data_IF_654677948837
#
_entry.id   IF_654677948837
#
_cell.length_a   1.000
_cell.length_b   1.000
_cell.length_c   1.000
_cell.angle_alpha   90.00
_cell.angle_beta   90.00
_cell.angle_gamma   90.00
#
_symmetry.space_group_name_H-M   'P 1'
#
loop_
_entity.id
_entity.type
_entity.pdbx_description
1 polymer ?
#
# COMPACT_ATOMS: atom_id res chain seq x y z
N UNK A 1 -61.88 -7.33 40.81
CA UNK A 1 -60.99 -6.99 39.29
C UNK A 1 -60.86 -8.54 38.86
N UNK A 2 -61.17 -9.51 38.19
CA UNK A 2 -61.04 -10.65 38.17
C UNK A 2 -60.09 -11.15 36.85
N UNK A 3 -58.72 -11.77 37.84
CA UNK A 3 -57.75 -11.73 37.27
C UNK A 3 -57.82 -13.15 36.34
N UNK A 4 -57.80 -13.48 34.87
CA UNK A 4 -58.15 -14.45 33.98
C UNK A 4 -56.78 -15.51 34.46
N UNK A 5 -56.95 -16.95 34.25
CA UNK A 5 -56.62 -18.18 34.73
C UNK A 5 -55.85 -18.05 33.10
N UNK A 6 -54.15 -18.18 33.25
CA UNK A 6 -53.28 -17.93 32.74
C UNK A 6 -53.57 -19.14 32.02
N UNK A 7 -53.51 -19.24 30.49
CA UNK A 7 -53.56 -20.51 29.44
C UNK A 7 -51.93 -20.69 29.54
N UNK A 8 -51.61 -22.29 29.89
CA UNK A 8 -50.43 -22.36 29.81
C UNK A 8 -49.84 -22.64 28.77
N UNK A 9 -50.96 -23.12 27.59
CA UNK A 9 -50.52 -23.25 26.08
C UNK A 9 -50.15 -22.23 25.34
N UNK A 10 -50.87 -21.20 25.85
CA UNK A 10 -50.86 -19.65 25.19
C UNK A 10 -49.28 -19.49 25.68
N UNK A 11 -48.76 -19.75 26.91
CA UNK A 11 -47.54 -18.85 27.50
C UNK A 11 -46.25 -19.76 26.49
N UNK A 12 -46.52 -21.31 26.52
CA UNK A 12 -45.64 -22.02 25.99
C UNK A 12 -45.19 -22.13 24.75
N UNK A 13 -46.18 -21.51 23.80
CA UNK A 13 -46.58 -21.13 22.70
C UNK A 13 -45.64 -19.88 21.88
N UNK A 14 -45.91 -18.93 23.28
CA UNK A 14 -44.76 -17.15 23.06
C UNK A 14 -43.65 -17.51 23.22
N UNK A 15 -43.07 -18.31 24.50
CA UNK A 15 -41.90 -18.83 24.83
C UNK A 15 -41.25 -19.57 23.27
N UNK A 16 -42.13 -20.52 22.98
CA UNK A 16 -41.24 -21.03 21.56
C UNK A 16 -41.11 -20.22 20.44
N UNK A 17 -41.70 -19.52 20.19
CA UNK A 17 -41.72 -18.37 19.16
C UNK A 17 -40.95 -17.27 19.70
N UNK A 18 -40.51 -16.93 20.73
CA UNK A 18 -39.35 -16.24 20.93
C UNK A 18 -37.92 -16.87 20.77
N UNK A 19 -37.94 -18.22 21.23
CA UNK A 19 -36.74 -18.91 20.74
C UNK A 19 -36.44 -18.89 19.59
N UNK A 20 -37.71 -19.26 19.03
CA UNK A 20 -37.59 -19.70 17.63
C UNK A 20 -37.05 -18.21 16.99
N UNK A 21 -37.38 -17.05 17.39
CA UNK A 21 -37.15 -16.00 16.52
C UNK A 21 -35.93 -15.33 16.96
N UNK A 22 -35.30 -15.89 18.20
CA UNK A 22 -33.87 -15.95 19.06
C UNK A 22 -32.62 -16.65 17.69
N UNK A 23 -33.46 -17.59 17.90
CA UNK A 23 -32.03 -18.57 17.13
C UNK A 23 -32.52 -18.12 15.25
N UNK A 24 -33.44 -17.94 14.87
CA UNK A 24 -33.52 -16.99 13.61
C UNK A 24 -32.73 -15.76 13.20
N UNK A 25 -32.54 -14.79 14.34
CA UNK A 25 -31.73 -13.78 14.62
C UNK A 25 -30.43 -14.22 14.95
N UNK A 26 -30.25 -15.12 15.25
CA UNK A 26 -28.53 -16.03 15.44
C UNK A 26 -28.29 -16.40 14.08
N UNK A 27 -28.91 -17.25 13.31
CA UNK A 27 -28.66 -17.49 12.35
C UNK A 27 -28.47 -16.52 11.20
N UNK A 28 -28.81 -15.83 11.02
CA UNK A 28 -28.65 -14.36 10.22
C UNK A 28 -27.70 -13.70 10.25
N UNK A 29 -27.62 -13.50 11.63
CA UNK A 29 -25.90 -12.99 12.38
C UNK A 29 -24.44 -14.20 11.95
N UNK A 30 -24.72 -15.25 11.98
CA UNK A 30 -23.93 -16.40 11.75
C UNK A 30 -23.44 -16.16 9.87
N UNK A 31 -24.41 -16.02 9.73
CA UNK A 31 -24.78 -15.80 8.09
C UNK A 31 -23.93 -14.56 7.22
N UNK A 32 -24.17 -13.70 8.16
CA UNK A 32 -23.56 -11.84 7.70
C UNK A 32 -22.02 -12.29 8.42
N UNK A 33 -21.98 -12.88 9.28
CA UNK A 33 -20.16 -13.18 9.74
C UNK A 33 -19.81 -14.03 9.13
N UNK A 34 -20.58 -14.82 8.37
CA UNK A 34 -19.91 -15.98 7.26
C UNK A 34 -18.96 -15.54 5.90
N UNK A 35 -20.16 -14.84 5.49
CA UNK A 35 -20.14 -13.91 3.98
C UNK A 35 -18.75 -12.92 4.06
N UNK A 36 -18.69 -12.24 5.39
CA UNK A 36 -17.74 -11.27 5.72
C UNK A 36 -16.60 -11.83 5.85
N UNK A 37 -16.45 -13.06 6.59
CA UNK A 37 -15.22 -13.87 6.85
C UNK A 37 -14.59 -14.30 5.03
N UNK A 38 -15.47 -14.88 4.67
CA UNK A 38 -15.32 -15.43 3.13
C UNK A 38 -14.66 -14.02 1.71
N UNK A 39 -15.37 -12.96 2.22
CA UNK A 39 -14.75 -12.04 1.37
C UNK A 39 -13.41 -11.81 1.94
N UNK A 40 -12.98 -11.68 3.42
CA UNK A 40 -11.69 -11.29 3.58
C UNK A 40 -10.77 -12.15 2.49
N UNK A 41 -11.42 -13.34 3.24
CA UNK A 41 -10.64 -14.80 2.73
C UNK A 41 -10.00 -14.54 1.21
N UNK A 42 -11.16 -14.26 0.70
CA UNK A 42 -10.72 -13.77 -1.17
C UNK A 42 -9.90 -12.90 -0.97
N UNK A 43 -9.90 -11.62 -0.78
CA UNK A 43 -9.17 -10.81 -0.78
C UNK A 43 -7.52 -11.09 -0.23
N UNK A 44 -7.29 -11.67 0.69
CA UNK A 44 -6.10 -12.64 1.52
C UNK A 44 -5.57 -13.41 0.17
N UNK A 45 -6.36 -14.03 -0.78
CA UNK A 45 -6.28 -14.94 -1.98
C UNK A 45 -5.41 -14.16 -3.31
N UNK A 46 -6.09 -13.00 -3.29
CA UNK A 46 -6.29 -12.08 -4.61
C UNK A 46 -4.96 -10.97 -4.25
N UNK A 47 -4.45 -10.62 -3.20
CA UNK A 47 -3.04 -10.55 -2.70
C UNK A 47 -2.42 -11.24 -2.54
N UNK A 48 -2.24 -12.52 -2.30
CA UNK A 48 -0.83 -13.63 -2.19
C UNK A 48 -1.28 -14.43 -3.44
N UNK A 49 -2.05 -14.63 -4.50
CA UNK A 49 -2.32 -15.48 -5.48
C UNK A 49 -1.79 -14.83 -7.25
N UNK A 50 -1.46 -15.60 -8.06
CA UNK A 50 -1.11 -15.09 -9.10
C UNK A 50 -1.94 -14.51 -10.28
N UNK A 51 -3.11 -13.54 -9.47
CA UNK A 51 -4.44 -13.57 -10.51
C UNK A 51 -3.88 -12.04 -11.12
N UNK A 52 -2.98 -12.21 -12.12
CA UNK A 52 -3.27 -10.81 -13.37
C UNK A 52 -4.37 -10.46 -13.67
N UNK A 53 -4.81 -9.40 -12.91
CA UNK A 53 -5.96 -8.84 -13.85
C UNK A 53 -5.22 -7.28 -14.43
N UNK A 54 -5.56 -7.00 -15.57
CA UNK A 54 -5.08 -6.07 -16.52
C UNK A 54 -5.83 -4.91 -16.29
N UNK A 55 -7.12 -5.06 -16.07
CA UNK A 55 -8.61 -4.06 -15.58
C UNK A 55 -9.18 -4.37 -14.43
N UNK A 56 -9.68 -3.90 -13.63
CA UNK A 56 -11.25 -3.66 -12.97
C UNK A 56 -11.97 -2.59 -13.22
N UNK A 57 -13.54 -3.65 -13.56
CA UNK A 57 -14.31 -2.28 -13.79
C UNK A 57 -14.83 -1.32 -12.76
N UNK A 58 -14.13 -0.60 -12.63
CA UNK A 58 -14.40 0.38 -11.70
C UNK A 58 -15.75 1.37 -11.82
N UNK A 59 -16.73 1.12 -11.27
CA UNK A 59 -17.46 2.36 -11.38
C UNK A 59 -17.09 4.56 -11.31
N UNK A 60 -16.76 4.80 -12.55
CA UNK A 60 -16.36 6.54 -12.42
C UNK A 60 -16.89 7.51 -11.56
N UNK A 61 -18.17 6.37 -11.62
CA UNK A 61 -19.25 8.46 -10.57
C UNK A 61 -18.37 7.92 -9.02
N UNK A 62 -18.20 7.25 -8.72
CA UNK A 62 -17.81 6.80 -7.23
C UNK A 62 -16.23 6.75 -6.96
N UNK A 63 -15.31 6.95 -8.63
CA UNK A 63 -14.02 7.25 -8.18
C UNK A 63 -13.75 8.67 -7.17
N UNK A 64 -12.64 8.80 -6.60
CA UNK A 64 -11.81 9.34 -6.49
C UNK A 64 -10.56 10.15 -7.31
N UNK A 65 -11.14 11.46 -8.47
CA UNK A 65 -9.94 11.51 -9.38
C UNK A 65 -8.48 11.89 -8.69
N UNK A 66 -8.43 12.22 -7.31
CA UNK A 66 -7.04 12.60 -6.86
C UNK A 66 -6.52 11.11 -6.72
N UNK A 67 -6.96 10.12 -6.50
CA UNK A 67 -5.99 8.60 -6.14
C UNK A 67 -6.21 8.08 -7.40
N UNK A 68 -6.24 8.42 -8.69
CA UNK A 68 -5.91 8.19 -10.44
C UNK A 68 -4.75 9.11 -10.66
N UNK A 69 -4.08 7.26 -10.85
CA UNK A 69 -2.49 8.06 -11.47
C UNK A 69 -1.69 7.05 -12.89
N UNK A 70 -1.57 7.56 -13.55
CA UNK A 70 -0.98 7.09 -14.76
C UNK A 70 0.07 6.37 -14.85
N UNK A 71 0.89 5.18 -15.06
CA UNK A 71 2.30 4.74 -15.14
C UNK A 71 3.00 5.40 -15.36
N UNK A 72 3.37 6.82 -16.27
CA UNK A 72 4.42 7.58 -16.15
C UNK A 72 4.76 8.15 -15.08
N UNK A 73 3.75 8.81 -14.31
CA UNK A 73 3.75 9.60 -13.57
C UNK A 73 3.98 8.15 -12.15
N UNK A 74 3.96 7.40 -11.76
CA UNK A 74 4.08 6.59 -10.97
C UNK A 74 5.90 6.13 -11.28
N UNK A 75 6.45 5.79 -12.56
CA UNK A 75 7.58 5.95 -13.17
C UNK A 75 8.36 7.08 -12.68
N UNK A 76 7.90 8.18 -12.43
CA UNK A 76 8.70 9.33 -12.37
C UNK A 76 8.87 9.75 -10.79
N UNK A 77 7.77 9.14 -10.32
CA UNK A 77 7.82 9.11 -8.68
C UNK A 77 9.07 8.16 -8.13
N UNK A 78 8.60 6.62 -8.85
CA UNK A 78 9.37 5.46 -8.51
C UNK A 78 11.17 6.04 -8.67
N UNK A 79 11.27 6.55 -9.79
CA UNK A 79 12.84 7.06 -10.08
C UNK A 79 13.16 8.39 -9.39
N UNK A 80 12.43 8.97 -8.56
CA UNK A 80 12.82 10.35 -8.02
C UNK A 80 13.04 9.57 -6.10
N UNK A 81 12.49 8.75 -6.12
CA UNK A 81 12.45 8.45 -4.56
C UNK A 81 13.25 6.96 -4.52
N UNK A 82 13.70 6.42 -6.02
CA UNK A 82 14.27 4.99 -5.80
C UNK A 82 12.71 4.16 -5.13
N UNK A 83 11.99 4.10 -5.99
CA UNK A 83 10.87 3.10 -5.33
C UNK A 83 10.35 2.51 -6.65
N UNK A 84 10.50 1.02 -6.05
CA UNK A 84 9.86 -0.07 -7.42
C UNK A 84 8.51 -0.03 -7.46
N UNK A 85 7.98 -0.28 -8.86
CA UNK A 85 6.59 -0.54 -8.91
C UNK A 85 6.10 -2.00 -9.12
N UNK A 86 6.32 -3.07 -8.06
CA UNK A 86 5.72 -4.72 -8.62
C UNK A 86 4.15 -5.18 -8.47
N UNK A 87 4.12 -6.53 -8.22
CA UNK A 87 2.93 -7.02 -8.27
C UNK A 87 3.33 -7.39 -6.82
N UNK A 88 2.34 -7.45 -5.70
CA UNK A 88 1.69 -7.53 -4.72
C UNK A 88 2.48 -9.02 -4.44
N UNK A 89 2.40 -9.71 -5.05
CA UNK A 89 3.06 -11.21 -5.01
C UNK A 89 5.00 -10.94 -4.12
N UNK A 90 5.38 -10.77 -4.91
CA UNK A 90 6.96 -10.03 -4.39
C UNK A 90 6.91 -9.25 -3.57
N UNK A 91 5.99 -8.73 -2.85
CA UNK A 91 6.00 -8.34 -1.70
C UNK A 91 6.02 -9.16 -0.24
N UNK A 92 7.13 -9.05 0.34
CA UNK A 92 7.81 -10.22 1.86
C UNK A 92 7.10 -9.54 2.83
N UNK A 93 6.48 -8.41 2.89
CA UNK A 93 5.80 -8.04 4.76
C UNK A 93 4.26 -8.38 4.32
N UNK A 94 3.88 -8.32 5.31
CA UNK A 94 2.44 -8.38 5.50
C UNK A 94 1.51 -7.32 5.30
N UNK A 95 0.50 -7.41 4.74
CA UNK A 95 -0.21 -6.35 4.39
C UNK A 95 -1.19 -6.33 5.41
N UNK A 96 -1.44 -5.38 6.19
CA UNK A 96 -2.07 -4.55 7.18
C UNK A 96 -3.38 -4.91 6.93
N UNK A 97 -4.42 -5.11 8.33
CA UNK A 97 -6.04 -4.98 8.40
C UNK A 97 -6.42 -4.09 7.81
N UNK A 98 -5.70 -2.76 8.01
CA UNK A 98 -6.40 -1.34 7.53
C UNK A 98 -6.43 -1.28 5.85
N UNK A 99 -5.74 -2.05 5.53
CA UNK A 99 -5.53 -2.54 3.91
C UNK A 99 -6.29 -3.07 3.73
N UNK A 100 -7.08 -4.45 3.69
CA UNK A 100 -7.61 -5.54 3.70
C UNK A 100 -9.16 -4.78 4.50
N UNK A 101 -9.19 -3.82 4.97
CA UNK A 101 -11.10 -2.87 5.49
C UNK A 101 -10.85 -2.07 4.17
N UNK A 102 -10.15 -1.34 3.96
CA UNK A 102 -10.31 -0.25 2.54
C UNK A 102 -10.44 -0.93 1.22
N UNK A 103 -9.68 -2.28 1.19
CA UNK A 103 -9.92 -3.06 -0.15
C UNK A 103 -11.37 -3.38 -0.07
N UNK A 104 -11.90 -4.07 0.87
CA UNK A 104 -13.29 -4.13 1.33
C UNK A 104 -14.24 -3.33 1.16
N UNK A 105 -13.96 -2.05 1.44
CA UNK A 105 -14.78 -0.83 1.15
C UNK A 105 -15.08 -1.07 -0.23
N UNK A 106 -13.63 -0.82 -0.74
CA UNK A 106 -13.88 -0.61 -2.52
C UNK A 106 -14.79 -1.34 -2.96
N UNK A 107 -14.44 -2.50 -3.06
CA UNK A 107 -15.32 -3.61 -3.41
C UNK A 107 -16.78 -3.67 -3.29
N UNK A 108 -17.09 -3.38 -2.14
CA UNK A 108 -18.59 -3.18 -1.97
C UNK A 108 -18.79 -1.79 -2.43
N UNK A 109 -18.34 -0.69 -2.23
CA UNK A 109 -19.00 0.36 -2.80
C UNK A 109 -18.90 0.40 -4.39
N UNK A 110 -18.24 -0.65 -5.52
CA UNK A 110 -17.79 -0.20 -6.79
C UNK A 110 -18.49 -1.60 -7.21
N UNK A 111 -19.32 -2.47 -6.44
CA UNK A 111 -19.59 -3.96 -6.09
C UNK A 111 -18.78 -5.12 -7.50
N UNK A 112 -17.55 -4.91 -7.11
CA UNK A 112 -16.71 -5.50 -7.78
C UNK A 112 -15.61 -5.90 -7.16
N UNK A 113 -14.86 -7.34 -7.73
CA UNK A 113 -13.57 -7.84 -7.05
C UNK A 113 -11.94 -7.58 -7.51
N UNK A 114 -11.44 -6.70 -6.83
CA UNK A 114 -10.44 -6.10 -6.82
C UNK A 114 -9.38 -7.25 -7.52
N UNK A 115 -8.36 -7.16 -8.30
CA UNK A 115 -7.19 -8.11 -8.83
C UNK A 115 -6.33 -7.10 -9.66
N UNK A 116 -4.77 -8.05 -9.65
CA UNK A 116 -3.87 -7.67 -10.03
C UNK A 116 -3.12 -6.27 -9.37
N UNK A 117 -3.04 -6.37 -8.10
CA UNK A 117 -2.54 -5.43 -6.78
C UNK A 117 -1.19 -5.26 -7.37
N UNK A 118 -0.83 -4.07 -7.31
CA UNK A 118 0.94 -3.84 -7.41
C UNK A 118 0.95 -2.93 -6.67
N UNK A 119 1.82 -2.45 -5.69
CA UNK A 119 2.69 -1.76 -4.83
C UNK A 119 4.19 -1.13 -5.05
N UNK A 120 3.90 -0.13 -4.75
CA UNK A 120 5.07 1.16 -5.03
C UNK A 120 5.65 0.81 -3.70
N UNK A 121 6.96 0.17 -3.71
CA UNK A 121 7.76 0.19 -2.27
C UNK A 121 9.14 0.52 -2.52
N UNK A 122 10.11 0.87 -1.74
CA UNK A 122 11.65 0.84 -1.53
C UNK A 122 11.82 -1.02 -1.78
N UNK A 123 13.17 -1.28 -2.66
CA UNK A 123 13.54 -2.07 -3.36
C UNK A 123 13.90 -3.52 -2.26
N UNK A 124 14.31 -2.49 -0.51
CA UNK A 124 13.92 -2.99 0.69
C UNK A 124 13.05 -3.97 1.02
N UNK A 125 12.16 -3.64 0.84
CA UNK A 125 10.59 -4.28 1.56
C UNK A 125 10.67 -5.58 0.74
N UNK A 126 10.94 -5.94 -0.66
CA UNK A 126 10.78 -7.28 -1.37
C UNK A 126 11.58 -8.17 -0.93
N UNK A 127 12.67 -7.79 -0.24
CA UNK A 127 13.55 -8.71 0.23
C UNK A 127 13.97 -8.93 1.51
N UNK A 128 13.55 -8.05 2.52
CA UNK A 128 12.95 -7.86 3.81
C UNK A 128 12.13 -7.58 4.62
N UNK A 129 11.58 -7.82 5.67
CA UNK A 129 10.49 -7.05 6.33
C UNK A 129 11.30 -5.92 6.61
N UNK A 130 10.74 -4.68 6.63
CA UNK A 130 11.06 -3.79 6.62
C UNK A 130 10.37 -2.03 7.23
N UNK A 131 10.20 -1.04 7.74
CA UNK A 131 9.24 0.07 8.26
C UNK A 131 9.40 0.79 7.40
N UNK A 132 9.86 0.98 5.91
CA UNK A 132 9.31 1.45 4.51
C UNK A 132 7.97 1.42 4.22
N UNK A 133 7.11 2.76 3.93
CA UNK A 133 5.97 2.84 3.84
C UNK A 133 5.66 2.16 1.75
N UNK A 134 4.64 1.08 2.00
CA UNK A 134 3.81 0.84 0.53
C UNK A 134 3.19 1.48 0.38
N UNK A 135 3.00 1.86 -1.13
CA UNK A 135 1.38 2.47 -1.51
C UNK A 135 0.76 1.02 -2.51
N UNK A 136 -0.47 0.52 -2.20
CA UNK A 136 -1.11 -0.36 -2.66
C UNK A 136 -1.65 -0.03 -3.69
N UNK A 137 -1.64 0.04 -4.80
CA UNK A 137 -2.21 0.20 -6.15
C UNK A 137 -3.42 -0.99 -7.12
N UNK A 138 -4.44 -0.88 -7.39
CA UNK A 138 -5.45 -1.32 -8.30
C UNK A 138 -5.35 -1.18 -9.66
N UNK A 139 -5.68 -2.01 -10.69
CA UNK A 139 -5.61 -1.23 -12.29
C UNK A 139 -6.69 -1.17 -12.23
N UNK A 140 -6.94 0.32 -12.67
CA UNK A 140 -8.28 0.43 -13.33
C UNK A 140 -8.52 0.18 -15.26
N UNK A 141 -7.41 -0.05 -16.24
CA UNK A 141 -6.94 -0.23 -17.27
C UNK A 141 -6.26 1.18 -17.46
N UNK A 142 -5.86 0.60 -19.10
CA UNK A 142 -5.56 1.96 -19.78
C UNK A 142 -4.21 2.33 -19.41
N UNK A 143 -3.22 1.77 -18.36
CA UNK A 143 -2.50 2.36 -17.53
C UNK A 143 -2.16 2.99 -16.56
N UNK A 144 -3.63 3.41 -15.92
CA UNK A 144 -4.04 3.96 -15.09
C UNK A 144 -4.24 3.03 -13.88
N UNK A 145 -3.48 3.14 -12.68
CA UNK A 145 -3.78 2.90 -11.20
C UNK A 145 -4.92 3.85 -10.38
N UNK A 146 -5.38 3.01 -9.51
CA UNK A 146 -6.46 3.80 -8.23
C UNK A 146 -5.52 3.68 -7.16
N UNK A 147 -4.91 4.43 -5.99
CA UNK A 147 -4.31 4.63 -5.22
C UNK A 147 -5.84 4.53 -3.97
N UNK A 148 -5.09 2.44 -3.67
CA UNK A 148 -6.16 2.48 -2.45
C UNK A 148 -5.86 2.68 -1.51
N UNK A 149 -4.64 2.17 -1.18
CA UNK A 149 -4.12 2.72 0.54
C UNK A 149 -2.91 2.41 0.62
N UNK A 150 -2.52 2.83 1.61
CA UNK A 150 -0.65 3.83 1.92
C UNK A 150 -0.59 3.58 3.23
N UNK A 151 0.55 2.65 3.88
CA UNK A 151 0.39 2.50 5.14
C UNK A 151 2.18 2.25 5.39
N UNK A 152 2.63 2.49 6.72
CA UNK A 152 4.00 2.58 7.38
C UNK A 152 3.86 4.42 7.84
N UNK A 153 4.95 4.44 7.74
CA UNK A 153 5.53 6.79 8.16
C UNK A 153 5.43 6.95 6.78
N UNK A 154 6.40 7.81 6.79
CA UNK A 154 6.30 8.76 5.44
C UNK A 154 7.91 8.92 5.18
N UNK A 155 7.69 8.91 3.41
CA UNK A 155 9.05 9.25 3.15
C UNK A 155 9.97 10.10 3.46
N UNK A 156 10.90 10.53 4.14
CA UNK A 156 12.16 11.15 4.47
C UNK A 156 12.39 12.14 3.06
N UNK A 157 12.15 13.68 3.35
CA UNK A 157 12.45 14.14 2.20
C UNK A 157 13.54 14.53 1.56
N UNK A 158 14.41 14.49 2.72
CA UNK A 158 15.63 14.34 2.33
C UNK A 158 16.41 13.08 1.07
N UNK A 159 15.25 12.40 1.43
CA UNK A 159 15.58 10.72 0.36
C UNK A 159 16.11 11.22 -0.85
N UNK A 160 15.04 12.17 -1.48
CA UNK A 160 15.10 12.78 -2.98
C UNK A 160 16.47 13.31 -3.32
N UNK A 161 17.20 13.75 -1.97
CA UNK A 161 18.64 14.52 -2.26
C UNK A 161 19.16 13.82 -2.58
N UNK A 162 19.21 12.71 -1.30
CA UNK A 162 20.19 11.77 -1.65
C UNK A 162 20.47 10.72 -2.82
N UNK A 163 19.27 10.59 -3.57
CA UNK A 163 19.38 9.91 -4.28
C UNK A 163 19.68 10.31 -5.75
N UNK A 164 19.23 11.60 -5.67
CA UNK A 164 19.30 12.18 -6.81
C UNK A 164 21.02 12.00 -7.66
N UNK A 165 22.03 12.59 -7.34
CA UNK A 165 23.15 11.82 -8.13
C UNK A 165 23.00 10.47 -8.82
N UNK A 166 21.92 9.54 -8.47
CA UNK A 166 22.22 8.57 -9.19
C UNK A 166 20.91 8.12 -9.66
N UNK A 167 20.50 8.75 -10.19
CA UNK A 167 19.38 9.09 -11.15
C UNK A 167 19.91 8.82 -12.59
N UNK A 168 20.92 9.30 -13.18
CA UNK A 168 22.06 9.78 -14.21
C UNK A 168 23.49 9.71 -14.08
N UNK A 169 24.27 8.92 -14.97
CA UNK A 169 25.35 8.65 -14.83
C UNK A 169 25.92 10.15 -14.80
N UNK A 170 25.77 11.27 -15.45
CA UNK A 170 26.40 12.76 -15.67
C UNK A 170 26.06 13.46 -14.50
N UNK A 171 24.74 13.34 -13.44
CA UNK A 171 24.53 13.70 -12.31
C UNK A 171 25.73 12.97 -11.18
N UNK A 172 26.22 11.43 -11.26
CA UNK A 172 27.02 11.33 -10.23
C UNK A 172 28.53 11.70 -10.51
N UNK A 173 28.95 11.95 -11.59
CA UNK A 173 30.04 12.67 -12.39
C UNK A 173 30.06 14.12 -11.89
N UNK A 174 29.06 14.60 -12.05
CA UNK A 174 28.91 16.45 -11.43
C UNK A 174 29.85 16.21 -9.86
N UNK A 175 28.60 15.20 -9.52
CA UNK A 175 28.93 15.14 -7.90
C UNK A 175 30.26 14.96 -7.33
N UNK A 176 30.58 14.06 -7.92
CA UNK A 176 32.03 13.20 -8.03
C UNK A 176 33.18 14.18 -7.80
N UNK A 177 33.06 14.82 -9.32
CA UNK A 177 33.84 16.09 -9.49
C UNK A 177 34.03 17.25 -8.25
N UNK A 178 32.68 18.06 -8.06
CA UNK A 178 32.16 18.56 -7.20
C UNK A 178 33.21 18.17 -5.63
N UNK A 179 33.05 17.13 -5.54
CA UNK A 179 33.53 16.47 -4.07
C UNK A 179 34.80 16.36 -3.91
N UNK A 180 35.63 16.03 -5.38
CA UNK A 180 36.73 15.58 -5.72
C UNK A 180 37.46 17.28 -5.40
N UNK A 181 36.84 18.25 -6.11
CA UNK A 181 37.58 19.82 -5.82
C UNK A 181 37.49 20.12 -4.25
N UNK A 182 36.27 20.10 -3.74
CA UNK A 182 35.73 20.04 -2.44
C UNK A 182 37.08 19.14 -1.24
N UNK A 183 37.36 18.48 -1.56
CA UNK A 183 38.75 17.64 -1.07
C UNK A 183 39.91 18.05 -1.64
N UNK A 184 40.04 18.34 -2.45
CA UNK A 184 41.55 18.93 -2.69
C UNK A 184 41.70 20.33 -2.00
N UNK A 185 40.10 20.89 -2.09
CA UNK A 185 40.39 22.46 -1.53
C UNK A 185 40.52 22.71 0.11
N UNK A 186 40.30 21.68 0.70
CA UNK A 186 40.54 20.78 2.20
C UNK A 186 41.63 20.93 2.54
N UNK A 187 42.85 20.21 1.58
CA UNK A 187 43.88 19.76 1.41
C UNK A 187 44.74 21.00 1.92
N UNK A 188 45.46 21.17 3.23
CA UNK A 188 46.41 21.86 3.38
C UNK A 188 48.07 21.92 2.33
N UNK A 189 47.58 23.20 2.00
CA UNK A 189 49.29 23.80 1.19
C UNK A 189 50.61 23.30 2.50
N UNK A 190 51.20 22.51 2.09
CA UNK A 190 52.24 22.01 3.30
C UNK A 190 52.15 20.74 3.73
N UNK A 191 50.97 19.84 3.08
CA UNK A 191 50.79 18.50 3.79
C UNK A 191 52.15 17.16 2.92
N UNK A 192 51.95 18.11 2.06
CA UNK A 192 53.09 17.17 0.81
C UNK A 192 54.26 18.13 0.10
N UNK A 193 54.40 19.23 0.41
CA UNK A 193 55.46 20.36 0.04
C UNK A 193 56.44 20.33 0.74
N UNK A 194 57.12 19.38 1.04
CA UNK A 194 58.72 19.54 1.35
C UNK A 194 59.41 21.28 0.38
N UNK A 195 59.07 21.71 1.46
CA UNK A 195 60.06 23.45 0.86
C UNK A 195 60.31 23.40 -0.64
N UNK A 196 59.08 24.24 -1.54
CA UNK A 196 59.73 24.19 -2.88
C UNK A 196 60.34 25.97 -2.79
N UNK A 197 61.67 25.95 -2.01
CA UNK A 197 62.28 26.94 -2.27
C UNK A 197 61.97 27.83 -3.82
N UNK A 198 61.52 28.72 -3.63
CA UNK A 198 61.33 30.02 -5.13
C UNK A 198 62.57 29.64 -5.79
N UNK A 199 62.86 29.60 -6.76
CA UNK A 199 63.59 29.36 -8.01
C UNK A 199 64.47 28.27 -8.26
N UNK A 200 64.60 28.30 -9.49
CA UNK A 200 65.23 27.75 -10.27
C UNK A 200 64.91 27.84 -11.75
N UNK A 201 65.67 28.58 -12.60
CA UNK A 201 65.57 29.15 -14.03
C UNK A 201 65.46 27.57 -15.15
#
# INVERSE_FOLDING_TARGET
MKLKKTNIESRLSDTRRASEGESRLLEEVYEILRKDEAHEQRISENLQGNRVAENNAFDFELMDTSKIYHLDQIRETCINYRLRFLDIRYFKGEVPREAVAKIKAIEKDHGIELKGFKLMAPSKLFKLEDKDDPLLFAPIGNGYYYLVHTWGNDLHPLRRMLVWPFKNVINLSAVVLLISLLATLMVPQGLFSKSSTAAEF
#
